data_IF_590964311589
#
_entry.id   IF_590964311589
#
_cell.length_a   1.000
_cell.length_b   1.000
_cell.length_c   1.000
_cell.angle_alpha   90.00
_cell.angle_beta   90.00
_cell.angle_gamma   90.00
#
_symmetry.space_group_name_H-M   'P 1'
#
loop_
_entity.id
_entity.type
_entity.pdbx_description
1 polymer ?
#
# COMPACT_ATOMS: atom_id res chain seq x y z
N UNK A 1 0.09 -26.98 13.06
CA UNK A 1 -0.86 -26.06 13.00
C UNK A 1 -0.46 -25.31 13.97
N UNK A 2 -0.02 -23.93 13.48
CA UNK A 2 -0.13 -22.60 14.19
C UNK A 2 1.24 -22.08 12.85
N UNK A 3 0.89 -21.29 12.15
CA UNK A 3 1.48 -19.92 11.44
C UNK A 3 0.23 -19.29 10.42
N UNK A 4 -0.91 -18.88 11.03
CA UNK A 4 -1.81 -17.79 11.00
C UNK A 4 -1.17 -16.79 11.58
N UNK A 5 0.10 -16.14 11.16
CA UNK A 5 1.38 -14.97 12.09
C UNK A 5 -0.22 -13.81 11.64
N UNK A 6 -0.35 -13.53 12.80
CA UNK A 6 -1.49 -12.09 12.72
C UNK A 6 -1.66 -11.09 11.00
N UNK A 7 -2.12 -11.61 10.01
CA UNK A 7 -2.22 -10.57 9.00
C UNK A 7 -2.34 -9.32 8.90
N UNK A 8 -2.95 -8.68 9.99
CA UNK A 8 -3.18 -7.39 10.09
C UNK A 8 -1.72 -6.73 11.06
N UNK A 9 -1.60 -5.69 10.52
CA UNK A 9 -0.89 -4.81 10.65
C UNK A 9 -1.06 -3.89 12.27
N UNK A 10 -0.82 -3.80 13.28
CA UNK A 10 -1.09 -3.03 14.60
C UNK A 10 -0.48 -1.18 13.97
N UNK A 11 -1.04 -0.80 15.15
CA UNK A 11 -0.84 0.82 15.15
C UNK A 11 0.89 0.76 15.35
N UNK A 12 1.66 0.04 16.02
CA UNK A 12 2.83 0.17 15.64
C UNK A 12 3.58 0.00 14.64
N UNK A 13 2.89 -1.05 13.67
CA UNK A 13 3.45 -1.40 12.63
C UNK A 13 3.08 -0.06 11.11
N UNK A 14 2.30 0.50 11.83
CA UNK A 14 1.49 2.09 11.17
C UNK A 14 2.49 2.79 11.28
N UNK A 15 2.66 3.42 12.82
CA UNK A 15 4.02 4.28 12.76
C UNK A 15 5.58 4.00 12.36
N UNK A 16 5.81 2.94 12.71
CA UNK A 16 6.60 2.05 11.86
C UNK A 16 7.15 2.65 10.35
N UNK A 17 5.74 2.68 9.90
CA UNK A 17 5.70 2.57 8.41
C UNK A 17 6.16 4.11 8.29
N UNK A 18 5.28 5.01 8.77
CA UNK A 18 5.05 6.55 8.70
C UNK A 18 6.47 7.30 8.92
N UNK A 19 7.03 6.47 9.95
CA UNK A 19 8.49 7.30 10.72
C UNK A 19 9.10 6.52 8.89
N UNK A 20 9.60 5.56 9.19
CA UNK A 20 10.71 5.29 8.22
C UNK A 20 10.86 5.68 6.64
N UNK A 21 9.26 5.19 5.93
CA UNK A 21 8.54 5.95 4.58
C UNK A 21 9.93 7.52 4.28
N UNK A 22 9.54 7.83 4.48
CA UNK A 22 10.70 9.57 4.16
C UNK A 22 11.60 10.08 4.55
N UNK A 23 11.95 8.67 5.11
CA UNK A 23 13.84 8.56 5.23
C UNK A 23 14.26 7.77 4.02
N UNK A 24 13.51 7.18 3.33
CA UNK A 24 13.86 6.56 1.96
C UNK A 24 14.13 6.87 1.23
N UNK A 25 15.35 6.63 0.07
CA UNK A 25 15.61 6.90 -1.64
C UNK A 25 14.57 6.27 -2.07
N UNK A 26 13.60 7.18 -2.56
CA UNK A 26 12.58 7.10 -3.11
C UNK A 26 12.84 7.59 -4.92
N UNK A 27 12.78 6.43 -5.92
CA UNK A 27 12.94 6.79 -7.04
C UNK A 27 12.01 7.27 -7.97
N UNK A 28 11.62 8.55 -8.78
CA UNK A 28 11.06 9.03 -9.75
C UNK A 28 10.80 8.02 -10.99
N UNK A 29 9.41 7.85 -11.08
CA UNK A 29 8.96 7.18 -12.03
C UNK A 29 8.89 7.97 -13.27
N UNK A 30 10.04 8.27 -14.20
CA UNK A 30 9.92 8.94 -14.89
C UNK A 30 9.12 9.01 -16.57
N UNK A 31 8.88 7.60 -16.50
CA UNK A 31 7.45 7.09 -17.53
C UNK A 31 6.23 7.51 -17.67
N UNK A 32 5.82 8.04 -16.16
CA UNK A 32 4.95 8.11 -16.13
C UNK A 32 4.27 9.95 -15.42
N UNK A 33 5.34 10.29 -15.43
CA UNK A 33 5.45 12.03 -14.90
C UNK A 33 4.35 13.12 -15.32
N UNK A 34 3.77 12.77 -16.97
CA UNK A 34 2.81 13.28 -17.58
C UNK A 34 1.43 13.03 -17.21
N UNK A 35 1.01 11.57 -16.57
CA UNK A 35 0.13 11.17 -16.67
C UNK A 35 -0.27 10.63 -15.14
N UNK A 36 0.68 10.01 -14.22
CA UNK A 36 0.62 9.78 -13.18
C UNK A 36 1.99 9.69 -12.28
N UNK A 37 2.40 10.90 -12.58
CA UNK A 37 3.57 11.56 -11.55
C UNK A 37 3.59 10.64 -9.90
N UNK A 38 4.41 9.89 -9.61
CA UNK A 38 4.59 9.18 -8.66
C UNK A 38 6.24 8.81 -8.35
N UNK A 39 6.76 8.13 -7.22
CA UNK A 39 7.62 7.54 -7.02
C UNK A 39 7.36 5.96 -6.30
N UNK A 40 8.80 5.38 -6.50
CA UNK A 40 8.98 4.26 -6.18
C UNK A 40 10.24 4.22 -5.03
N UNK A 41 10.01 2.81 -4.46
CA UNK A 41 10.90 1.77 -3.65
C UNK A 41 10.80 0.87 -3.96
N UNK A 42 12.28 -0.22 -4.75
CA UNK A 42 12.04 -1.43 -5.35
C UNK A 42 12.54 -2.30 -4.40
N UNK A 43 12.15 -3.80 -3.80
CA UNK A 43 13.05 -4.78 -2.91
C UNK A 43 14.86 -4.87 -3.90
N UNK A 44 15.84 -5.26 -2.80
CA UNK A 44 17.04 -5.39 -3.28
C UNK A 44 17.66 -4.26 -4.15
N UNK A 45 17.15 -3.29 -4.70
CA UNK A 45 17.35 -1.86 -4.86
C UNK A 45 17.75 -0.46 -4.35
N UNK A 46 16.56 -0.11 -3.31
CA UNK A 46 16.51 0.34 -2.20
C UNK A 46 16.97 0.19 -0.90
N UNK A 47 17.90 0.74 -0.47
CA UNK A 47 18.80 0.62 0.73
C UNK A 47 17.81 1.16 1.90
N UNK A 48 18.06 0.30 2.77
CA UNK A 48 16.99 0.08 4.19
C UNK A 48 16.11 -0.79 4.55
N UNK A 49 15.51 -1.55 3.08
CA UNK A 49 14.29 -1.78 3.58
C UNK A 49 14.57 -3.20 3.23
N UNK A 50 14.46 -4.70 3.99
CA UNK A 50 14.34 -5.94 3.38
C UNK A 50 13.35 -6.47 3.20
N UNK A 51 13.04 -7.71 2.28
CA UNK A 51 11.99 -8.14 2.16
C UNK A 51 10.52 -8.36 3.01
N UNK A 52 11.11 -8.50 4.35
CA UNK A 52 10.26 -8.31 5.78
C UNK A 52 9.09 -7.01 5.93
N UNK A 53 10.51 -5.80 5.36
CA UNK A 53 9.72 -4.69 5.59
C UNK A 53 9.26 -4.29 4.52
N UNK A 54 9.24 -4.79 3.07
CA UNK A 54 8.06 -4.78 2.07
C UNK A 54 7.24 -5.36 1.99
N UNK A 55 7.16 -6.80 2.88
CA UNK A 55 5.77 -7.44 3.83
C UNK A 55 5.16 -6.73 4.22
N UNK A 56 5.82 -6.66 5.14
CA UNK A 56 5.33 -5.40 6.85
C UNK A 56 4.20 -4.13 6.00
N UNK A 57 5.39 -3.34 5.26
CA UNK A 57 4.53 -2.07 4.87
C UNK A 57 3.34 -2.62 3.88
N UNK A 58 3.58 -3.43 3.15
CA UNK A 58 2.29 -4.19 2.55
C UNK A 58 1.09 -4.20 3.40
N UNK A 59 1.61 -4.93 4.43
CA UNK A 59 0.04 -5.21 5.19
C UNK A 59 -0.42 -4.15 5.85
N UNK A 60 0.55 -3.17 6.04
CA UNK A 60 -0.07 -1.39 6.78
C UNK A 60 -0.54 -0.89 5.81
N UNK A 61 -0.33 -0.83 4.32
CA UNK A 61 -1.36 -0.25 3.62
C UNK A 61 -2.43 -1.17 3.23
N UNK A 62 -2.69 -2.32 3.28
CA UNK A 62 -3.83 -3.01 3.03
C UNK A 62 -4.59 -2.68 4.41
N UNK A 63 -4.05 -2.95 5.74
CA UNK A 63 -5.28 -2.86 6.70
C UNK A 63 -5.59 -1.10 7.38
N UNK A 64 -4.70 0.14 6.98
CA UNK A 64 -5.27 0.84 7.38
C UNK A 64 -5.61 2.15 5.68
N UNK A 65 -5.16 1.40 4.47
CA UNK A 65 -5.59 2.14 3.20
C UNK A 65 -6.99 2.81 2.92
N UNK A 66 -7.02 3.54 2.28
CA UNK A 66 -8.79 3.86 1.64
C UNK A 66 -8.74 3.69 0.26
N UNK A 67 -10.33 2.96 0.04
CA UNK A 67 -10.21 3.08 -1.61
C UNK A 67 -9.91 4.02 -2.50
N UNK A 68 -9.39 3.60 -3.21
CA UNK A 68 -9.35 4.92 -3.83
C UNK A 68 -9.12 4.36 -6.11
N UNK A 69 -9.15 5.31 -6.76
CA UNK A 69 -9.18 4.93 -8.16
C UNK A 69 -7.72 5.05 -8.78
N UNK A 70 -7.16 3.73 -9.75
CA UNK A 70 -5.97 4.07 -10.60
C UNK A 70 -6.37 3.61 -11.64
N UNK A 71 -6.65 4.55 -12.27
CA UNK A 71 -7.08 4.61 -13.52
C UNK A 71 -8.49 3.51 -13.76
N UNK A 72 -8.85 2.94 -14.01
CA UNK A 72 -9.97 1.89 -14.15
C UNK A 72 -10.04 1.03 -12.79
N UNK A 73 -8.67 0.87 -12.48
CA UNK A 73 -8.49 -0.23 -11.61
C UNK A 73 -8.59 0.28 -9.70
N UNK A 74 -9.57 -0.55 -8.84
CA UNK A 74 -9.36 0.15 -7.43
C UNK A 74 -8.20 -0.47 -6.23
N UNK A 75 -7.93 0.79 -5.87
CA UNK A 75 -6.44 -0.09 -4.59
C UNK A 75 -6.53 0.76 -3.77
N UNK A 76 -6.11 -0.20 -2.89
CA UNK A 76 -5.84 0.64 -1.27
C UNK A 76 -4.59 1.91 -1.41
N UNK A 77 -5.05 3.05 -0.40
CA UNK A 77 -4.13 3.93 -0.64
C UNK A 77 -3.93 4.64 0.92
N UNK A 78 -2.58 4.20 1.39
CA UNK A 78 -2.24 4.36 2.92
C UNK A 78 -2.07 6.56 2.98
N UNK A 79 -2.82 7.06 3.63
CA UNK A 79 -2.31 8.39 3.86
C UNK A 79 -1.05 8.67 4.95
N UNK A 80 -0.29 9.73 4.37
CA UNK A 80 0.16 10.14 6.11
C UNK A 80 -0.94 11.03 6.66
N UNK A 81 -0.50 11.49 7.84
CA UNK A 81 -1.74 12.16 9.34
C UNK A 81 -1.37 13.58 8.39
N UNK A 82 -1.07 14.28 7.76
CA UNK A 82 -1.42 15.52 7.27
C UNK A 82 -1.82 15.61 5.66
N UNK A 83 -2.20 14.14 5.04
CA UNK A 83 -3.01 14.17 4.04
C UNK A 83 -1.73 14.30 3.11
N UNK A 84 -0.52 14.82 3.21
CA UNK A 84 0.38 15.34 1.71
C UNK A 84 0.61 13.95 1.05
N UNK A 85 1.01 13.05 1.42
CA UNK A 85 1.30 11.75 0.61
C UNK A 85 0.48 11.28 1.10
N UNK A 86 0.45 9.77 -0.27
CA UNK A 86 0.10 8.41 -0.26
C UNK A 86 1.07 7.61 -0.56
N UNK A 87 0.75 6.68 -0.42
CA UNK A 87 1.47 5.17 -0.56
C UNK A 87 0.52 3.79 -0.92
N UNK A 88 1.16 3.20 -1.88
CA UNK A 88 0.17 1.84 -2.32
C UNK A 88 0.93 0.89 -2.85
N UNK A 89 0.92 -0.21 -2.93
CA UNK A 89 1.37 -1.35 -3.47
C UNK A 89 0.12 -2.08 -4.83
N UNK A 90 1.36 -2.40 -5.69
CA UNK A 90 0.15 -2.66 -7.10
C UNK A 90 -0.20 -4.65 -7.00
N UNK A 91 0.46 -4.84 -6.08
CA UNK A 91 0.08 -6.79 -6.19
C UNK A 91 -1.35 -7.35 -5.72
N UNK A 92 -1.32 -8.24 -6.14
CA UNK A 92 -2.70 -8.73 -6.37
C UNK A 92 -3.31 -9.35 -5.42
N UNK A 93 -2.46 -10.44 -4.82
CA UNK A 93 -2.70 -11.03 -3.76
C UNK A 93 -2.37 -10.87 -1.90
N UNK A 94 -2.85 -10.69 -1.29
CA UNK A 94 -2.07 -11.07 0.13
C UNK A 94 -0.63 -11.04 -0.22
N UNK A 95 0.09 -9.90 0.63
CA UNK A 95 1.37 -9.27 0.72
C UNK A 95 2.05 -11.01 1.09
N UNK A 96 2.84 -11.63 0.26
CA UNK A 96 3.83 -12.49 0.35
C UNK A 96 5.05 -12.53 0.11
N UNK A 97 5.96 -12.90 0.29
CA UNK A 97 7.17 -12.42 -0.12
C UNK A 97 7.72 -12.81 -1.40
N UNK A 98 6.84 -13.30 -2.65
CA UNK A 98 7.15 -13.66 -3.65
C UNK A 98 6.60 -12.63 -4.72
N UNK A 99 5.86 -11.65 -4.00
CA UNK A 99 5.07 -10.73 -4.50
C UNK A 99 5.54 -9.30 -4.40
N UNK A 100 6.19 -8.92 -3.29
CA UNK A 100 6.65 -7.66 -2.64
C UNK A 100 7.43 -7.32 -3.84
N UNK A 101 7.48 -6.34 -4.59
CA UNK A 101 8.68 -6.13 -5.39
C UNK A 101 8.32 -4.54 -5.13
N UNK A 102 7.31 -3.57 -5.22
CA UNK A 102 7.67 -2.16 -4.90
C UNK A 102 6.37 -1.40 -4.22
N UNK A 103 6.90 -0.47 -3.68
CA UNK A 103 5.64 -0.01 -2.49
C UNK A 103 5.92 1.48 -3.84
N UNK A 104 4.60 2.35 -3.69
CA UNK A 104 4.60 3.57 -4.62
C UNK A 104 4.11 4.67 -3.11
N UNK A 105 4.85 5.96 -3.79
CA UNK A 105 3.85 7.07 -3.31
C UNK A 105 4.13 7.98 -4.43
N UNK A 106 3.10 8.95 -3.90
CA UNK A 106 2.60 10.30 -4.50
C UNK A 106 2.04 11.49 -3.77
N UNK A 107 2.16 12.64 -4.17
CA UNK A 107 1.53 13.50 -3.10
C UNK A 107 0.03 13.43 -3.38
N UNK A 108 -0.47 14.17 -2.71
CA UNK A 108 -2.64 13.96 -2.60
C UNK A 108 -3.23 14.65 -3.62
N UNK A 109 -2.24 15.97 -3.95
CA UNK A 109 -3.14 16.57 -5.00
C UNK A 109 -2.97 16.18 -6.33
N UNK A 110 -2.79 14.65 -6.56
CA UNK A 110 -2.76 13.71 -7.71
C UNK A 110 -3.51 12.91 -7.78
N UNK A 111 -4.57 12.73 -7.99
CA UNK A 111 -5.58 11.64 -8.23
C UNK A 111 -5.43 11.02 -9.45
N UNK A 112 -5.87 10.02 -9.84
CA UNK A 112 -4.93 8.93 -11.46
C UNK A 112 -6.93 8.44 -11.99
N UNK A 113 -7.08 8.98 -12.84
CA UNK A 113 -8.71 8.96 -13.81
C UNK A 113 -9.82 9.56 -12.63
N UNK A 114 -10.75 9.30 -13.10
CA UNK A 114 -11.74 9.37 -12.32
C UNK A 114 -11.96 8.66 -10.66
N UNK A 115 -12.57 9.72 -9.55
CA UNK A 115 -12.28 8.51 -8.05
C UNK A 115 -13.84 8.15 -7.58
N UNK A 116 -14.52 7.83 -8.83
CA UNK A 116 -16.11 7.15 -8.96
C UNK A 116 -15.63 5.55 -8.82
N UNK A 117 -17.04 4.65 -9.11
CA UNK A 117 -17.22 3.43 -9.18
C UNK A 117 -15.78 2.60 -8.26
N UNK A 118 -15.70 2.73 -7.36
CA UNK A 118 -15.01 1.61 -6.86
C UNK A 118 -15.68 0.32 -6.76
N UNK A 119 -14.55 -0.59 -7.01
CA UNK A 119 -14.99 -1.59 -6.88
C UNK A 119 -15.12 -2.34 -5.69
N UNK A 120 -15.87 -2.45 -4.56
CA UNK A 120 -15.86 -3.29 -3.72
C UNK A 120 -15.06 -4.87 -3.03
N UNK A 121 -15.57 -5.55 -4.48
CA UNK A 121 -15.05 -6.60 -4.18
C UNK A 121 -13.84 -6.97 -4.21
N UNK A 122 -13.78 -6.30 -5.25
CA UNK A 122 -11.83 -5.90 -5.35
C UNK A 122 -10.77 -5.55 -3.95
N UNK A 123 -11.85 -4.59 -3.38
CA UNK A 123 -11.33 -4.29 -1.96
C UNK A 123 -11.59 -5.13 -0.77
N UNK A 124 -12.40 -5.64 -1.11
CA UNK A 124 -12.78 -6.75 0.22
C UNK A 124 -11.73 -8.00 0.02
N UNK A 125 -11.32 -8.27 -1.50
CA UNK A 125 -9.96 -9.27 -2.26
C UNK A 125 -8.54 -8.71 -2.15
N UNK A 126 -8.15 -7.40 -1.72
CA UNK A 126 -6.53 -6.93 -1.93
C UNK A 126 -6.26 -6.49 -0.41
N UNK A 127 -7.72 -5.95 0.26
CA UNK A 127 -7.81 -5.88 2.06
C UNK A 127 -7.60 -7.07 2.83
N UNK A 128 -6.43 -6.79 4.35
CA UNK A 128 -6.65 -8.12 5.05
C UNK A 128 -8.16 -8.16 5.32
N UNK A 129 -8.44 -8.86 5.56
CA UNK A 129 -9.96 -9.62 5.81
C UNK A 129 -10.00 -9.12 7.51
N UNK A 130 -10.78 -7.94 7.85
CA UNK A 130 -11.31 -7.50 9.26
C UNK A 130 -12.46 -8.90 9.69
N UNK A 131 -12.20 -9.73 10.57
CA UNK A 131 -12.99 -10.64 11.41
C UNK A 131 -14.27 -9.88 11.06
N UNK A 132 -15.25 -10.18 10.22
CA UNK A 132 -16.67 -9.90 10.49
C UNK A 132 -17.33 -10.96 11.08
N UNK A 133 -17.49 -10.25 12.33
CA UNK A 133 -17.80 -11.43 13.02
C UNK A 133 -18.76 -12.68 12.73
N UNK A 134 -19.04 -13.96 13.11
CA UNK A 134 -19.76 -14.82 13.29
C UNK A 134 -21.22 -14.34 13.59
N UNK A 135 -22.13 -13.13 12.68
CA UNK A 135 -23.03 -12.95 13.37
C UNK A 135 -24.22 -14.25 13.84
N UNK A 136 -24.56 -14.49 15.15
CA UNK A 136 -25.11 -15.36 16.05
C UNK A 136 -26.31 -15.13 15.71
#
# INVERSE_FOLDING_TARGET
MEMETNMKAGRDDLRWWLDLAPTLEWTWAKTYADSAPHWYVVHGRTEGLTMDDFVRAGRVIRTFGEPGKFYRSTNLYLYTEDRTRKFWAMWGEIPRSEDADLINMATTDRVYGPQDDINWERVEAIGIPTDRGARG
#
